data_IF_048531684382
#
_entry.id   IF_048531684382
#
_cell.length_a   1.000
_cell.length_b   1.000
_cell.length_c   1.000
_cell.angle_alpha   90.00
_cell.angle_beta   90.00
_cell.angle_gamma   90.00
#
_symmetry.space_group_name_H-M   'P 1'
#
loop_
_entity.id
_entity.type
_entity.pdbx_description
1 polymer ?
#
# COMPACT_ATOMS: atom_id res chain seq x y z
N UNK A 1 -7.39 7.10 -16.57
CA UNK A 1 -8.13 7.26 -15.54
C UNK A 1 -6.98 7.97 -14.53
N UNK A 2 -7.51 9.12 -13.80
CA UNK A 2 -7.17 10.07 -12.86
C UNK A 2 -7.46 10.20 -11.32
N UNK A 3 -6.69 9.54 -10.54
CA UNK A 3 -7.16 9.24 -9.15
C UNK A 3 -6.32 9.85 -8.02
N UNK A 4 -6.92 10.41 -6.85
CA UNK A 4 -5.93 10.50 -5.87
C UNK A 4 -6.28 9.44 -4.75
N UNK A 5 -5.03 9.25 -4.38
CA UNK A 5 -5.39 8.01 -2.79
C UNK A 5 -4.57 8.63 -1.82
N UNK A 6 -4.93 8.76 -0.59
CA UNK A 6 -4.50 9.28 0.38
C UNK A 6 -4.65 8.16 1.64
N UNK A 7 -3.16 7.96 1.58
CA UNK A 7 -2.47 7.05 2.62
C UNK A 7 -2.11 7.42 3.75
N UNK A 8 -2.53 7.48 5.29
CA UNK A 8 -1.90 7.38 6.50
C UNK A 8 -1.21 6.41 6.93
N UNK A 9 -0.09 7.02 7.90
CA UNK A 9 0.65 5.89 8.67
C UNK A 9 0.72 6.50 9.93
N UNK A 10 -0.26 7.19 9.95
CA UNK A 10 -0.94 7.27 11.81
C UNK A 10 -0.06 8.81 12.34
N UNK A 11 1.51 8.93 11.88
CA UNK A 11 2.76 9.92 11.81
C UNK A 11 2.77 10.81 11.42
N UNK A 12 2.29 10.24 9.62
CA UNK A 12 2.68 11.14 8.51
C UNK A 12 1.75 10.58 7.33
N UNK A 13 1.07 11.78 6.87
CA UNK A 13 0.13 10.82 5.42
C UNK A 13 0.88 11.40 3.88
N UNK A 14 0.47 11.04 2.90
CA UNK A 14 0.92 11.25 1.92
C UNK A 14 -0.49 10.94 0.85
N UNK A 15 -0.37 11.56 -0.10
CA UNK A 15 -1.01 11.81 -1.15
C UNK A 15 -0.46 11.53 -2.31
N UNK A 16 -0.84 10.07 -2.88
CA UNK A 16 -0.49 9.66 -4.18
C UNK A 16 -1.48 10.40 -5.21
N UNK A 17 -1.06 10.89 -6.66
CA UNK A 17 -1.31 11.38 -7.35
C UNK A 17 -1.15 10.44 -8.65
N UNK A 18 -2.06 9.79 -9.17
CA UNK A 18 -2.32 8.96 -10.51
C UNK A 18 -3.20 9.77 -11.24
N UNK A 19 -2.47 9.78 -12.80
CA UNK A 19 -2.73 9.80 -14.12
C UNK A 19 -2.64 8.96 -15.45
N UNK A 20 -3.30 9.19 -15.96
CA UNK A 20 -3.36 7.41 -16.93
C UNK A 20 -2.83 6.37 -16.30
N UNK A 21 -3.74 5.95 -15.04
CA UNK A 21 -3.04 4.95 -14.57
C UNK A 21 -1.45 4.78 -14.14
N UNK A 22 -0.99 5.97 -14.13
CA UNK A 22 0.31 6.07 -14.00
C UNK A 22 0.56 6.71 -12.48
N UNK A 23 1.49 6.15 -11.52
CA UNK A 23 2.32 7.55 -10.04
C UNK A 23 2.72 8.58 -10.69
N UNK A 24 2.00 9.60 -11.40
CA UNK A 24 2.38 11.15 -11.09
C UNK A 24 3.11 11.64 -10.43
N UNK A 25 3.13 11.83 -8.87
CA UNK A 25 3.89 11.99 -8.41
C UNK A 25 2.89 11.48 -6.62
N UNK A 26 3.67 11.76 -5.65
CA UNK A 26 3.54 12.05 -4.55
C UNK A 26 3.49 13.35 -3.48
N UNK A 27 2.71 13.70 -2.95
CA UNK A 27 2.65 14.74 -2.10
C UNK A 27 2.66 14.63 -0.35
N UNK A 28 3.68 15.26 0.13
CA UNK A 28 3.55 14.93 1.77
C UNK A 28 2.25 15.94 2.89
N UNK A 29 1.30 14.93 3.30
CA UNK A 29 0.71 16.14 4.07
C UNK A 29 0.97 16.25 5.45
N UNK A 30 1.81 15.56 5.99
CA UNK A 30 2.46 15.72 7.56
C UNK A 30 1.71 14.77 7.92
N UNK A 31 1.40 15.27 9.17
CA UNK A 31 -0.02 14.66 9.97
C UNK A 31 -1.02 15.07 9.54
N UNK A 32 -1.93 13.68 9.76
CA UNK A 32 -3.30 13.98 9.36
C UNK A 32 -4.27 13.14 10.40
N UNK A 33 -4.91 14.10 11.16
CA UNK A 33 -5.89 13.43 12.25
C UNK A 33 -6.99 12.13 11.86
N UNK A 34 -6.82 10.78 12.69
CA UNK A 34 -7.08 10.23 11.99
C UNK A 34 -8.26 9.63 13.14
N UNK A 35 -8.59 10.46 14.54
CA UNK A 35 -9.23 10.11 15.53
C UNK A 35 -11.01 10.07 15.00
N UNK A 36 -11.91 10.01 16.21
CA UNK A 36 -13.11 10.15 15.76
C UNK A 36 -13.86 11.36 15.43
N UNK A 37 -14.44 11.15 13.84
CA UNK A 37 -15.42 12.30 13.54
C UNK A 37 -14.03 13.29 12.14
N UNK A 38 -12.37 12.67 12.52
CA UNK A 38 -11.54 13.23 11.17
C UNK A 38 -11.83 12.37 10.31
N UNK A 39 -11.42 13.06 9.02
CA UNK A 39 -10.89 12.50 7.68
C UNK A 39 -9.45 11.96 7.72
N UNK A 40 -9.40 10.77 8.38
CA UNK A 40 -8.42 9.92 8.61
C UNK A 40 -7.31 9.64 7.04
N UNK A 41 -7.68 10.09 5.85
CA UNK A 41 -7.49 9.53 4.67
C UNK A 41 -8.20 8.61 4.57
N UNK A 42 -7.59 8.00 3.10
CA UNK A 42 -8.31 6.56 2.85
C UNK A 42 -8.26 5.38 2.60
N UNK A 43 -7.11 5.32 3.37
CA UNK A 43 -6.31 3.50 3.92
C UNK A 43 -5.41 4.26 5.20
N UNK A 44 -6.01 4.16 6.12
CA UNK A 44 -4.84 4.13 7.49
C UNK A 44 -4.41 3.10 7.77
N UNK A 45 -2.59 3.08 8.03
CA UNK A 45 -1.97 1.29 7.61
C UNK A 45 -0.87 1.30 8.04
N UNK A 46 -0.52 0.52 9.19
CA UNK A 46 0.61 0.87 9.53
C UNK A 46 1.59 0.87 8.88
N UNK A 47 3.36 1.38 9.13
CA UNK A 47 4.81 1.81 7.73
C UNK A 47 5.02 0.25 7.53
N UNK A 48 5.22 -0.64 8.63
CA UNK A 48 5.70 -2.23 7.76
C UNK A 48 4.55 -2.77 7.21
N UNK A 49 3.22 -2.41 7.48
CA UNK A 49 1.84 -3.18 6.50
C UNK A 49 1.53 -2.76 5.07
N UNK A 50 2.28 -1.27 4.98
CA UNK A 50 2.22 -0.69 3.89
C UNK A 50 3.11 -1.23 2.89
N UNK A 51 4.34 -1.46 3.14
CA UNK A 51 6.15 -1.79 2.55
C UNK A 51 5.22 -3.52 2.11
N UNK A 52 4.68 -4.32 2.92
CA UNK A 52 3.96 -5.38 2.23
C UNK A 52 2.79 -5.25 1.41
N UNK A 53 2.35 -4.56 1.27
CA UNK A 53 1.11 -4.08 0.38
C UNK A 53 1.30 -3.79 -0.92
N UNK A 54 2.39 -2.68 -0.93
CA UNK A 54 3.26 -1.85 -1.99
C UNK A 54 3.83 -3.58 -2.74
N UNK A 55 4.86 -4.18 -2.30
CA UNK A 55 5.06 -4.87 -3.09
C UNK A 55 4.47 -6.25 -3.52
N UNK A 56 3.02 -6.25 -3.03
CA UNK A 56 2.43 -7.55 -3.24
C UNK A 56 2.61 -8.41 -2.57
N UNK A 57 3.35 -8.66 -1.57
CA UNK A 57 3.48 -9.51 -0.89
C UNK A 57 2.35 -10.19 0.09
N UNK A 58 1.62 -9.23 0.22
CA UNK A 58 -0.17 -9.33 1.13
C UNK A 58 -1.00 -8.47 0.85
N UNK A 59 -1.96 -9.27 0.38
CA UNK A 59 -3.01 -8.46 0.08
C UNK A 59 -4.21 -7.33 1.09
N UNK A 60 -5.30 -6.36 1.59
CA UNK A 60 -5.26 -6.03 2.42
C UNK A 60 -5.95 -6.60 3.05
N UNK A 61 -6.67 -7.96 2.68
CA UNK A 61 -7.12 -8.60 3.55
C UNK A 61 -6.38 -9.77 4.72
N UNK A 62 -5.54 -10.18 4.22
CA UNK A 62 -4.33 -10.52 4.90
C UNK A 62 -3.95 -9.73 5.72
N UNK A 63 -3.13 -8.20 5.61
CA UNK A 63 -2.91 -7.69 6.37
C UNK A 63 -4.02 -7.22 7.52
N UNK A 64 -5.03 -6.71 7.34
CA UNK A 64 -6.13 -7.42 8.15
C UNK A 64 -6.44 -7.92 9.49
N UNK A 65 -5.94 -9.30 9.05
CA UNK A 65 -5.81 -10.30 9.56
C UNK A 65 -4.62 -10.16 10.85
N UNK A 66 -3.54 -9.75 10.64
CA UNK A 66 -2.43 -9.17 11.40
C UNK A 66 -2.17 -7.85 12.31
N UNK A 67 -3.09 -6.76 11.11
CA UNK A 67 -2.82 -5.24 11.77
C UNK A 67 -4.65 -4.81 11.81
N UNK A 68 -4.92 -4.94 12.98
CA UNK A 68 -6.65 -4.81 13.12
C UNK A 68 -6.69 -2.95 12.47
N UNK A 69 -5.99 -2.55 13.19
CA UNK A 69 -5.94 -1.17 13.08
C UNK A 69 -5.94 -0.43 11.93
N UNK A 70 -5.65 -1.02 10.98
CA UNK A 70 -6.00 -1.15 9.52
C UNK A 70 -7.09 -0.74 9.55
N UNK A 71 -7.78 0.82 8.70
CA UNK A 71 -8.98 1.52 8.36
C UNK A 71 -8.99 1.78 7.21
N UNK A 72 -10.14 1.55 6.26
CA UNK A 72 -9.72 1.65 4.78
C UNK A 72 -10.75 2.37 4.18
N UNK A 73 -11.39 3.22 3.98
CA UNK A 73 -12.92 3.93 2.91
C UNK A 73 -13.30 3.29 2.47
N UNK A 74 -14.84 2.33 2.40
CA UNK A 74 -15.59 1.59 1.60
C UNK A 74 -15.06 1.95 -0.39
N UNK A 75 -14.78 3.57 -0.31
CA UNK A 75 -15.06 3.81 -1.39
C UNK A 75 -13.45 3.88 -1.67
N UNK A 76 -12.39 3.81 -1.42
CA UNK A 76 -11.30 3.31 -1.63
C UNK A 76 -10.69 2.14 -1.91
N UNK A 77 -11.10 1.27 -1.27
CA UNK A 77 -11.08 -0.19 -1.30
C UNK A 77 -10.49 -0.66 -2.75
N UNK A 78 -11.91 -1.02 -3.75
CA UNK A 78 -11.39 -1.70 -4.78
C UNK A 78 -10.43 -0.75 -5.58
N UNK A 79 -9.69 0.34 -5.30
CA UNK A 79 -9.08 1.40 -6.19
C UNK A 79 -7.48 0.97 -5.39
N UNK A 80 -7.60 0.66 -4.25
CA UNK A 80 -6.35 -0.40 -3.03
C UNK A 80 -6.06 -1.20 -3.82
N UNK A 81 -7.21 -2.24 -4.03
CA UNK A 81 -6.81 -3.75 -4.51
C UNK A 81 -6.45 -3.66 -5.90
N UNK A 82 -6.45 -2.82 -6.68
CA UNK A 82 -6.59 -2.99 -8.14
C UNK A 82 -4.72 -2.09 -8.14
N UNK A 83 -4.73 -1.20 -7.37
CA UNK A 83 -2.97 -0.49 -7.04
C UNK A 83 -2.28 -1.28 -6.52
N UNK A 84 -2.69 -1.89 -5.59
CA UNK A 84 -1.33 -3.03 -4.66
C UNK A 84 -1.91 -4.56 -5.22
N UNK A 85 -2.40 -5.28 -6.10
CA UNK A 85 -2.82 -6.40 -5.85
C UNK A 85 -1.52 -7.31 -5.26
N UNK A 86 -1.84 -8.75 -4.55
CA UNK A 86 -1.64 -9.55 -4.13
C UNK A 86 -0.65 -10.08 -5.49
N UNK A 87 0.81 -10.52 -5.46
CA UNK A 87 1.47 -10.38 -6.56
C UNK A 87 2.71 -12.09 -5.68
N UNK A 88 2.39 -12.83 -6.69
CA UNK A 88 3.05 -14.32 -6.56
C UNK A 88 4.51 -14.37 -6.21
N UNK A 89 5.42 -14.17 -5.10
CA UNK A 89 6.70 -13.93 -5.77
C UNK A 89 7.32 -15.29 -6.19
N UNK A 90 8.25 -14.89 -6.93
CA UNK A 90 8.59 -16.06 -7.68
C UNK A 90 10.52 -15.58 -7.35
N UNK A 91 11.65 -16.80 -7.05
CA UNK A 91 12.49 -16.31 -6.75
C UNK A 91 13.51 -17.27 -7.99
N UNK A 92 13.78 -16.69 -8.76
CA UNK A 92 14.79 -17.59 -9.59
C UNK A 92 15.85 -17.30 -9.21
N UNK A 93 16.95 -18.69 -8.81
CA UNK A 93 18.32 -18.64 -8.71
C UNK A 93 18.68 -19.53 -10.04
N UNK A 94 19.62 -18.53 -10.98
CA UNK A 94 20.58 -19.03 -11.77
C UNK A 94 21.56 -20.02 -11.49
N UNK A 95 21.23 -21.24 -11.91
CA UNK A 95 22.08 -22.59 -11.64
C UNK A 95 23.50 -22.28 -11.96
N UNK A 96 24.23 -22.11 -10.47
CA UNK A 96 25.30 -21.70 -10.29
C UNK A 96 26.38 -23.24 -10.76
N UNK A 97 26.29 -23.11 -11.43
CA UNK A 97 27.45 -24.06 -12.11
C UNK A 97 28.75 -24.42 -11.52
N UNK A 98 29.04 -25.07 -10.36
CA UNK A 98 30.02 -25.25 -9.31
C UNK A 98 30.95 -26.46 -10.30
N UNK A 99 31.34 -25.95 -11.30
CA UNK A 99 32.18 -27.13 -12.37
C UNK A 99 33.56 -27.65 -10.75
N UNK A 100 33.14 -28.29 -10.45
CA UNK A 100 34.54 -29.46 -9.97
C UNK A 100 35.32 -29.86 -10.66
N UNK A 101 36.71 -29.10 -10.64
CA UNK A 101 37.63 -29.45 -11.64
C UNK A 101 38.16 -31.22 -11.21
#
# INVERSE_FOLDING_TARGET
MTTNLVINLFRQAYRLCFKSGKLHGVETLGFVDSSMGSDGGDLLIPPDALVRLIFGYRGLDQLRDAWPDIVIKPAARRLVDVLFPHMDSYLYSTYAYFGNE
#
